data_IF_438662470550
#
_entry.id   IF_438662470550
#
_cell.length_a   1.000
_cell.length_b   1.000
_cell.length_c   1.000
_cell.angle_alpha   90.00
_cell.angle_beta   90.00
_cell.angle_gamma   90.00
#
_symmetry.space_group_name_H-M   'P 1'
#
loop_
_entity.id
_entity.type
_entity.pdbx_description
1 polymer ?
#
# COMPACT_ATOMS: atom_id res chain seq x y z
N UNK A 1 25.00 28.51 2.64
CA UNK A 1 24.86 26.83 2.73
C UNK A 1 24.50 25.59 3.49
N UNK A 2 25.38 25.56 4.69
CA UNK A 2 25.12 24.68 5.64
C UNK A 2 23.55 24.35 6.30
N UNK A 3 22.75 25.85 6.32
CA UNK A 3 21.66 25.71 6.89
C UNK A 3 20.68 25.14 6.17
N UNK A 4 20.72 25.24 5.32
CA UNK A 4 19.65 24.66 4.33
C UNK A 4 19.55 23.26 3.93
N UNK A 5 21.04 22.68 4.11
CA UNK A 5 20.89 21.06 4.03
C UNK A 5 20.65 20.26 5.83
N UNK A 6 21.11 21.11 6.47
CA UNK A 6 20.43 20.89 7.76
C UNK A 6 19.17 20.59 8.01
N UNK A 7 18.44 21.53 7.26
CA UNK A 7 16.82 22.07 7.26
C UNK A 7 16.23 21.07 6.38
N UNK A 8 16.82 20.38 5.26
CA UNK A 8 16.09 19.19 4.42
C UNK A 8 16.40 17.80 4.74
N UNK A 9 17.71 17.67 5.78
CA UNK A 9 17.81 16.30 6.42
C UNK A 9 16.75 16.12 7.55
N UNK A 10 16.63 17.49 8.55
CA UNK A 10 15.29 17.16 9.49
C UNK A 10 14.02 16.34 8.82
N UNK A 11 13.70 17.36 7.73
CA UNK A 11 12.40 17.76 7.04
C UNK A 11 12.32 16.42 6.26
N UNK A 12 13.27 15.50 5.58
CA UNK A 12 13.82 14.23 5.13
C UNK A 12 13.54 12.89 6.55
N UNK A 13 13.87 13.49 7.21
CA UNK A 13 13.58 12.64 8.83
C UNK A 13 12.26 12.10 9.66
N UNK A 14 11.46 13.86 9.10
CA UNK A 14 10.21 13.97 9.98
C UNK A 14 9.10 13.21 8.76
N UNK A 15 9.51 13.43 7.80
CA UNK A 15 8.78 12.50 6.93
C UNK A 15 8.98 11.01 6.63
N UNK A 16 9.78 10.36 7.21
CA UNK A 16 9.97 9.51 7.04
C UNK A 16 9.25 8.87 8.35
N UNK A 17 9.66 9.78 10.04
CA UNK A 17 9.23 8.75 10.27
C UNK A 17 7.28 9.16 10.57
N UNK A 18 6.83 10.04 9.87
CA UNK A 18 5.23 10.09 9.47
C UNK A 18 4.98 8.81 8.66
N UNK A 19 5.38 8.60 7.71
CA UNK A 19 5.25 7.35 6.66
C UNK A 19 5.44 6.10 7.31
N UNK A 20 7.16 5.82 8.63
CA UNK A 20 6.77 5.39 9.07
C UNK A 20 5.22 4.77 10.28
N UNK A 21 5.52 5.89 10.83
CA UNK A 21 3.80 5.79 11.78
C UNK A 21 2.67 5.18 11.05
N UNK A 22 2.68 6.04 9.67
CA UNK A 22 1.48 5.30 8.77
C UNK A 22 1.28 4.21 8.52
N UNK A 23 2.07 3.83 8.52
CA UNK A 23 2.78 2.18 7.83
C UNK A 23 2.19 1.20 9.13
N UNK A 24 2.53 1.91 10.40
CA UNK A 24 1.96 1.06 11.30
C UNK A 24 0.64 1.59 11.65
N UNK A 25 0.07 2.41 11.72
CA UNK A 25 -0.91 2.51 11.88
C UNK A 25 -2.36 1.87 10.95
N UNK A 26 -1.74 2.08 10.15
CA UNK A 26 -2.84 1.12 8.89
C UNK A 26 -2.65 -0.27 9.05
N UNK A 27 -1.14 -0.54 8.80
CA UNK A 27 -1.37 -2.01 9.45
C UNK A 27 -1.89 -2.59 10.38
N UNK A 28 -2.07 -1.45 11.91
CA UNK A 28 -2.67 -2.20 13.00
C UNK A 28 -4.33 -2.56 12.92
N UNK A 29 -5.16 -1.39 12.07
CA UNK A 29 -6.19 -0.89 11.84
C UNK A 29 -6.59 -2.01 11.08
N UNK A 30 -5.89 -2.54 9.96
CA UNK A 30 -6.43 -3.99 8.95
C UNK A 30 -6.26 -5.12 9.98
N UNK A 31 -5.18 -5.53 11.02
CA UNK A 31 -5.21 -6.62 11.65
C UNK A 31 -6.73 -6.26 13.01
N UNK A 32 -6.67 -5.21 13.32
CA UNK A 32 -8.09 -4.99 14.25
C UNK A 32 -8.86 -5.40 13.41
N UNK A 33 -9.54 -5.32 12.10
CA UNK A 33 -10.89 -5.59 11.19
C UNK A 33 -10.60 -6.78 11.39
N UNK A 34 -9.58 -7.05 10.78
CA UNK A 34 -9.73 -8.77 10.00
C UNK A 34 -9.87 -9.56 11.18
N UNK A 35 -9.42 -9.34 12.78
CA UNK A 35 -9.69 -10.02 13.72
C UNK A 35 -11.19 -10.20 14.30
N UNK A 36 -11.85 -8.72 14.28
CA UNK A 36 -13.05 -8.23 14.32
C UNK A 36 -14.30 -9.27 14.04
N UNK A 37 -13.78 -9.74 12.11
CA UNK A 37 -14.21 -10.23 11.68
C UNK A 37 -14.44 -11.93 11.60
N UNK A 38 -13.53 -11.97 12.16
CA UNK A 38 -12.33 -13.44 12.27
C UNK A 38 -12.20 -14.11 10.93
N UNK A 39 -12.00 -13.16 10.12
CA UNK A 39 -11.17 -13.86 8.90
C UNK A 39 -9.85 -13.50 8.83
N UNK A 40 -8.99 -14.35 7.77
CA UNK A 40 -7.55 -13.55 7.77
C UNK A 40 -7.07 -12.28 7.44
N UNK A 41 -6.21 -11.97 8.01
CA UNK A 41 -5.84 -10.68 7.58
C UNK A 41 -4.65 -10.87 6.04
N UNK A 42 -4.67 -10.37 5.05
CA UNK A 42 -3.48 -10.59 3.81
C UNK A 42 -2.74 -9.24 3.65
N UNK A 43 -1.40 -9.51 4.18
CA UNK A 43 -0.29 -8.32 3.82
C UNK A 43 0.66 -8.56 2.13
N UNK A 44 0.29 -7.48 1.38
CA UNK A 44 0.58 -7.15 0.16
C UNK A 44 1.64 -6.30 0.32
N UNK A 45 2.77 -6.98 -0.38
CA UNK A 45 4.50 -6.54 -0.40
C UNK A 45 5.00 -7.32 0.54
N UNK A 46 6.10 -7.30 0.38
CA UNK A 46 7.34 -7.86 1.39
C UNK A 46 7.92 -6.82 2.59
N UNK A 47 7.43 -7.65 3.62
CA UNK A 47 7.43 -7.09 5.21
C UNK A 47 9.20 -6.50 5.20
N UNK A 48 9.97 -7.08 4.77
CA UNK A 48 11.64 -7.09 5.23
C UNK A 48 11.68 -6.26 6.58
N UNK A 49 10.85 -6.64 7.76
CA UNK A 49 10.73 -6.43 9.10
C UNK A 49 9.86 -4.97 9.48
N UNK A 50 9.60 -4.37 9.00
CA UNK A 50 8.88 -3.08 8.50
C UNK A 50 7.37 -3.12 9.22
N UNK A 51 6.95 -4.10 9.17
CA UNK A 51 5.56 -4.59 9.82
C UNK A 51 5.33 -5.88 9.47
N UNK A 52 4.99 -6.66 10.81
CA UNK A 52 4.43 -8.21 10.55
C UNK A 52 3.68 -8.79 9.34
N UNK A 53 3.66 -9.43 9.40
CA UNK A 53 3.48 -10.73 7.89
C UNK A 53 1.76 -11.20 7.87
N UNK A 54 0.81 -10.61 8.79
CA UNK A 54 -0.06 -11.11 8.70
C UNK A 54 -0.44 -12.43 8.83
N UNK A 55 -1.55 -13.11 8.45
CA UNK A 55 -2.18 -14.14 8.53
C UNK A 55 -1.38 -15.35 7.00
N UNK A 56 -1.11 -14.47 6.23
CA UNK A 56 -0.83 -14.82 4.44
C UNK A 56 -0.34 -13.35 3.98
N UNK A 57 1.29 -13.62 3.62
CA UNK A 57 1.76 -12.46 2.81
C UNK A 57 2.32 -12.98 0.82
N UNK A 58 1.87 -11.94 0.72
CA UNK A 58 1.77 -12.16 -0.69
C UNK A 58 2.47 -10.90 -1.48
N UNK A 59 3.56 -11.48 -2.36
CA UNK A 59 4.38 -10.45 -2.92
C UNK A 59 4.86 -11.05 -4.65
N UNK A 60 5.14 -10.35 -5.90
CA UNK A 60 5.47 -10.96 -7.26
C UNK A 60 6.98 -12.07 -6.90
N UNK A 61 7.82 -11.91 -6.22
CA UNK A 61 8.95 -12.25 -5.57
C UNK A 61 8.96 -13.02 -3.94
N UNK A 62 7.84 -13.16 -3.57
CA UNK A 62 7.52 -13.97 -2.49
C UNK A 62 7.62 -13.21 -1.12
N UNK A 63 7.56 -13.80 -0.15
CA UNK A 63 7.91 -12.87 1.35
C UNK A 63 9.17 -14.18 2.36
N UNK A 64 9.61 -14.30 1.81
CA UNK A 64 11.39 -14.95 2.58
C UNK A 64 11.05 -15.01 3.87
N UNK A 65 10.76 -13.96 4.65
CA UNK A 65 10.86 -14.01 6.27
C UNK A 65 8.94 -14.32 7.21
N UNK A 66 8.24 -14.55 5.94
CA UNK A 66 6.98 -15.12 6.78
C UNK A 66 6.53 -16.44 6.40
N UNK A 67 6.46 -17.26 7.66
CA UNK A 67 5.78 -18.41 7.58
C UNK A 67 4.56 -18.67 6.21
N UNK A 68 3.38 -17.84 5.89
CA UNK A 68 2.92 -17.75 5.39
C UNK A 68 2.69 -16.86 3.82
N UNK A 69 3.61 -17.43 2.96
CA UNK A 69 4.17 -16.79 1.75
C UNK A 69 3.18 -16.87 0.50
N UNK A 70 2.91 -16.63 -0.06
CA UNK A 70 1.88 -16.88 -1.82
C UNK A 70 2.95 -15.87 -2.67
N UNK A 71 3.53 -16.60 -3.62
CA UNK A 71 4.00 -16.14 -4.89
C UNK A 71 3.15 -15.44 -5.48
N UNK A 72 2.68 -14.46 -5.88
CA UNK A 72 1.83 -14.27 -6.72
C UNK A 72 1.73 -12.25 -7.42
N UNK A 73 0.99 -11.70 -8.46
CA UNK A 73 1.17 -10.79 -8.70
C UNK A 73 -0.33 -10.23 -7.64
N UNK A 74 0.04 -8.78 -7.24
CA UNK A 74 -1.73 -8.39 -6.50
C UNK A 74 -2.19 -7.73 -7.81
N UNK A 75 -1.94 -7.48 -9.11
CA UNK A 75 -2.93 -6.99 -10.38
C UNK A 75 -3.72 -8.36 -10.53
N UNK A 76 -3.49 -9.79 -10.28
CA UNK A 76 -4.08 -10.91 -10.25
C UNK A 76 -3.84 -11.89 -9.01
N UNK A 77 -4.85 -12.15 -8.00
CA UNK A 77 -5.02 -12.92 -7.51
C UNK A 77 -6.23 -14.06 -7.45
N UNK A 78 -5.69 -14.48 -8.07
CA UNK A 78 -6.86 -15.92 -8.87
C UNK A 78 -6.60 -16.61 -8.14
N UNK A 79 -5.29 -16.98 -7.52
CA UNK A 79 -5.31 -18.11 -6.35
C UNK A 79 -6.27 -18.03 -4.80
N UNK A 80 -6.65 -16.93 -4.65
CA UNK A 80 -7.44 -16.53 -3.35
C UNK A 80 -9.27 -16.29 -3.87
N UNK A 81 -10.04 -17.06 -3.12
CA UNK A 81 -11.38 -16.98 -3.66
C UNK A 81 -11.62 -15.54 -3.17
N UNK A 82 -13.07 -15.12 -3.27
CA UNK A 82 -13.70 -14.38 -3.55
C UNK A 82 -14.00 -14.04 -1.67
N UNK A 83 -13.59 -12.91 -1.29
CA UNK A 83 -13.82 -12.17 0.07
C UNK A 83 -12.92 -13.06 1.59
N UNK A 84 -12.47 -14.25 0.93
CA UNK A 84 -11.50 -15.31 1.68
C UNK A 84 -10.67 -14.45 3.07
N UNK A 85 -10.75 -13.04 2.83
CA UNK A 85 -10.17 -12.23 3.80
C UNK A 85 -10.59 -11.18 4.17
N UNK A 86 -11.04 -11.07 5.51
CA UNK A 86 -11.19 -9.90 6.40
C UNK A 86 -10.27 -8.69 6.10
N UNK A 87 -9.10 -8.42 6.08
CA UNK A 87 -8.54 -7.12 5.45
C UNK A 87 -7.66 -7.86 4.54
N UNK A 88 -6.77 -6.66 3.31
CA UNK A 88 -6.01 -6.70 2.97
C UNK A 88 -5.15 -5.52 3.30
N UNK A 89 -3.99 -5.47 3.32
CA UNK A 89 -3.33 -4.08 3.91
C UNK A 89 -1.66 -4.47 2.90
N UNK A 90 -1.44 -3.75 1.81
CA UNK A 90 -0.74 -3.06 1.07
C UNK A 90 -0.13 -2.08 1.52
N UNK A 91 1.74 -2.47 1.49
CA UNK A 91 2.61 -1.51 1.86
C UNK A 91 3.54 -1.22 0.74
N UNK A 92 3.14 -0.06 0.99
CA UNK A 92 4.23 0.57 -0.42
C UNK A 92 4.31 -0.05 -1.56
N UNK A 93 3.39 -0.75 -2.43
CA UNK A 93 3.07 -2.05 -3.68
C UNK A 93 2.34 -0.75 -4.47
N UNK A 94 1.56 -0.43 -4.57
CA UNK A 94 0.59 0.41 -5.63
C UNK A 94 1.43 1.63 -6.02
N UNK A 95 2.37 2.16 -5.54
CA UNK A 95 2.89 3.43 -6.15
C UNK A 95 3.83 2.49 -7.14
N UNK A 96 4.12 1.54 -7.36
CA UNK A 96 5.19 0.88 -8.31
C UNK A 96 4.34 0.07 -9.46
N UNK A 97 3.59 -0.24 -9.21
CA UNK A 97 2.80 -1.41 -10.20
C UNK A 97 2.11 -0.29 -11.27
N UNK A 98 1.66 -1.00 -12.53
CA UNK A 98 1.00 -0.20 -14.15
C UNK A 98 -0.11 0.07 -13.69
N UNK A 99 -0.60 -1.03 -13.15
CA UNK A 99 -2.53 -0.89 -12.94
C UNK A 99 -2.94 -0.80 -11.59
N UNK A 100 -2.55 0.19 -11.02
CA UNK A 100 -3.22 0.40 -9.34
C UNK A 100 -4.86 0.06 -9.60
N UNK A 101 -5.30 0.36 -10.27
CA UNK A 101 -6.61 -0.32 -10.68
C UNK A 101 -7.28 -1.82 -10.47
N UNK A 102 -6.66 -2.32 -11.56
CA UNK A 102 -6.75 -3.63 -11.46
C UNK A 102 -6.22 -4.55 -9.72
N UNK A 103 -4.95 -3.62 -9.45
CA UNK A 103 -4.77 -4.61 -8.38
C UNK A 103 -5.71 -3.80 -6.81
N UNK A 104 -6.34 -2.43 -7.12
CA UNK A 104 -7.37 -1.97 -6.60
C UNK A 104 -8.69 -3.08 -6.29
N UNK A 105 -9.05 -3.56 -7.92
CA UNK A 105 -10.29 -4.43 -8.18
C UNK A 105 -10.04 -5.69 -7.24
N UNK A 106 -8.34 -6.36 -7.58
CA UNK A 106 -8.28 -7.76 -7.10
C UNK A 106 -8.32 -7.66 -5.23
N UNK A 107 -7.94 -6.42 -4.94
CA UNK A 107 -7.57 -6.46 -3.14
C UNK A 107 -9.14 -6.43 -2.98
N UNK A 108 -10.04 -5.57 -3.43
CA UNK A 108 -11.20 -5.38 -2.85
C UNK A 108 -12.21 -6.83 -3.43
N UNK A 109 -11.71 -7.62 -4.16
CA UNK A 109 -12.97 -8.72 -4.32
C UNK A 109 -11.70 -9.83 -3.69
N UNK A 110 -10.83 -9.88 -3.18
CA UNK A 110 -10.74 -11.13 -2.30
C UNK A 110 -10.70 -10.74 -0.69
N UNK A 111 -10.99 -9.41 -0.57
CA UNK A 111 -10.82 -8.68 1.05
C UNK A 111 -12.40 -8.32 1.35
N UNK A 112 -12.85 -8.30 2.60
CA UNK A 112 -14.64 -7.28 2.97
C UNK A 112 -13.67 -5.97 2.85
N UNK A 113 -12.17 -5.53 3.46
CA UNK A 113 -11.90 -4.12 3.55
C UNK A 113 -10.17 -4.10 3.20
N UNK A 114 -9.88 -2.71 2.39
CA UNK A 114 -8.56 -2.46 1.91
C UNK A 114 -7.99 -1.46 3.02
N UNK A 115 -6.33 -1.46 3.10
CA UNK A 115 -5.74 -0.76 3.81
C UNK A 115 -4.61 -0.45 3.19
N UNK A 116 -4.23 0.60 3.01
CA UNK A 116 -2.82 1.14 2.07
C UNK A 116 -2.18 1.91 2.60
N UNK A 117 -0.32 1.55 3.15
CA UNK A 117 0.21 2.62 3.48
C UNK A 117 1.21 3.36 2.02
N UNK A 118 1.49 4.24 2.26
CA UNK A 118 1.77 4.96 0.71
C UNK A 118 3.01 5.78 1.03
N UNK A 119 4.01 6.01 0.30
CA UNK A 119 4.77 7.03 0.69
C UNK A 119 3.85 8.70 0.56
N UNK A 120 4.68 9.20 1.40
CA UNK A 120 4.05 10.75 0.94
C UNK A 120 4.51 11.66 -0.33
N UNK A 121 3.83 11.81 -0.89
CA UNK A 121 4.73 12.94 -2.33
C UNK A 121 6.33 14.02 -2.58
N UNK A 122 5.50 14.67 -0.77
CA UNK A 122 6.87 15.55 -1.31
C UNK A 122 7.83 15.09 -0.44
N UNK A 123 8.25 13.77 -0.64
CA UNK A 123 9.99 13.45 -0.83
C UNK A 123 10.26 13.84 -1.63
N UNK A 124 11.69 14.60 -1.72
CA UNK A 124 12.46 14.75 -3.37
C UNK A 124 12.70 13.20 -3.66
N UNK A 125 13.30 12.11 -3.23
CA UNK A 125 13.83 11.00 -3.50
C UNK A 125 12.68 9.94 -3.82
N UNK A 126 11.44 10.26 -4.02
CA UNK A 126 10.06 9.70 -4.01
C UNK A 126 10.19 9.16 -5.38
N UNK A 127 10.93 9.71 -6.66
CA UNK A 127 11.04 9.57 -7.57
C UNK A 127 12.28 8.53 -7.94
N UNK A 128 13.17 8.32 -7.30
CA UNK A 128 14.46 7.65 -7.13
C UNK A 128 14.40 6.43 -6.58
N UNK A 129 13.49 5.69 -6.38
CA UNK A 129 12.75 4.61 -6.11
C UNK A 129 12.06 3.90 -6.83
N UNK A 130 12.14 4.41 -8.16
CA UNK A 130 11.22 3.89 -9.40
C UNK A 130 9.64 3.42 -8.78
N UNK A 131 9.00 4.78 -8.31
CA UNK A 131 7.69 5.07 -8.71
C UNK A 131 7.14 5.24 -9.77
N UNK A 132 5.35 5.07 -10.06
CA UNK A 132 4.88 5.47 -10.97
C UNK A 132 4.16 6.24 -10.88
N UNK A 133 3.63 5.94 -9.67
CA UNK A 133 2.89 7.33 -9.22
C UNK A 133 2.63 7.89 -8.05
N UNK A 134 2.41 9.13 -7.76
CA UNK A 134 1.75 9.86 -6.31
C UNK A 134 0.66 9.22 -6.09
N UNK A 135 0.63 9.82 -4.69
CA UNK A 135 -0.59 8.64 -3.85
C UNK A 135 -1.16 9.72 -2.90
N UNK A 136 -2.04 10.03 -3.01
CA UNK A 136 -3.08 11.10 -1.53
C UNK A 136 -3.64 10.78 -1.13
N UNK A 137 -4.36 10.05 0.10
CA UNK A 137 -5.09 9.95 1.04
C UNK A 137 -6.39 11.19 0.81
N UNK A 138 -7.99 10.79 0.58
CA UNK A 138 -9.01 11.65 0.54
C UNK A 138 -10.16 11.57 1.30
N UNK A 139 -10.83 11.96 1.22
CA UNK A 139 -12.12 11.25 2.71
C UNK A 139 -12.92 10.38 1.73
N UNK A 140 -12.97 9.92 0.40
CA UNK A 140 -13.71 9.00 -0.41
C UNK A 140 -12.72 8.25 -0.49
N UNK A 141 -11.39 8.04 -0.07
CA UNK A 141 -10.35 7.03 -1.24
C UNK A 141 -8.92 7.47 -1.17
N UNK A 142 -8.55 6.92 -2.56
CA UNK A 142 -7.07 7.68 -2.90
C UNK A 142 -6.97 8.20 -4.14
N UNK A 143 -6.14 9.34 -4.45
CA UNK A 143 -5.77 10.04 -5.77
C UNK A 143 -4.31 9.25 -6.09
N UNK A 144 -4.16 8.82 -7.14
CA UNK A 144 -3.19 8.13 -8.00
C UNK A 144 -2.93 9.26 -9.04
N UNK A 145 -1.43 10.11 -9.25
CA UNK A 145 -1.37 10.62 -9.99
C UNK A 145 -0.18 10.23 -10.41
N UNK A 146 -0.09 10.05 -11.80
CA UNK A 146 1.01 9.17 -12.53
C UNK A 146 2.33 10.85 -12.69
N UNK A 147 3.24 10.25 -12.38
CA UNK A 147 4.49 10.66 -12.30
C UNK A 147 5.00 11.38 -13.61
N UNK A 148 4.57 11.33 -14.34
CA UNK A 148 4.66 11.70 -15.89
C UNK A 148 3.97 12.74 -16.22
N UNK A 149 2.78 13.24 -15.24
CA UNK A 149 1.57 13.86 -15.45
C UNK A 149 0.62 13.97 -16.49
N UNK A 150 0.32 12.53 -16.71
CA UNK A 150 -0.59 12.29 -18.10
C UNK A 150 -1.77 11.61 -17.28
N UNK A 151 -1.72 11.14 -16.49
CA UNK A 151 -2.55 9.87 -16.27
C UNK A 151 -3.67 10.49 -14.42
N UNK A 152 -4.23 10.44 -14.08
CA UNK A 152 -5.26 10.68 -12.43
C UNK A 152 -6.16 9.96 -12.34
N UNK A 153 -6.03 8.70 -11.56
CA UNK A 153 -6.46 7.38 -11.18
C UNK A 153 -7.19 7.99 -9.55
N UNK A 154 -8.83 7.58 -9.69
CA UNK A 154 -9.60 8.10 -7.65
C UNK A 154 -9.76 6.43 -7.33
N UNK A 155 -9.40 5.97 -6.63
CA UNK A 155 -9.87 4.62 -5.95
C UNK A 155 -10.56 4.85 -4.97
N UNK A 156 -11.86 4.68 -4.61
CA UNK A 156 -12.70 4.55 -3.75
C UNK A 156 -12.69 3.70 -2.59
N UNK A 157 -13.04 4.17 -1.00
CA UNK A 157 -13.29 3.24 -0.11
C UNK A 157 -14.43 2.13 -0.82
N UNK A 158 -14.93 2.09 -1.51
CA UNK A 158 -16.11 1.44 -1.56
C UNK A 158 -15.71 -0.03 -2.62
N UNK A 159 -14.62 0.29 -3.52
CA UNK A 159 -14.06 -0.90 -4.25
C UNK A 159 -14.08 -0.02 -5.30
N UNK A 160 -14.60 1.53 -6.07
CA UNK A 160 -14.59 2.07 -7.24
C UNK A 160 -13.52 2.46 -7.69
N UNK A 161 -13.52 2.70 -9.24
CA UNK A 161 -12.39 3.00 -10.00
C UNK A 161 -12.89 4.29 -10.23
N UNK A 162 -12.32 5.05 -10.60
CA UNK A 162 -12.53 6.71 -11.07
C UNK A 162 -11.27 6.93 -12.30
N UNK A 163 -11.53 7.14 -13.40
CA UNK A 163 -10.67 7.90 -14.15
C UNK A 163 -10.54 9.56 -14.28
N UNK A 164 -9.70 10.40 -14.16
CA UNK A 164 -10.10 11.91 -14.29
C UNK A 164 -9.11 12.47 -15.13
#
# INVERSE_FOLDING_TARGET
VKACVVGTAAWETLWKVKELNNRHEEYDKAAEYAHLIGKPLMVVGQTMGRHPCGDVCVDIAGCPTCSNSVTADVQDLFVFEDKNFGAAFASHVLEHIDSPDLAWMELNRVADKVFIAYPFSHRLTSTLHGHKWFVNKTAGGYLFTAINGGEKLFLSNDGTVLYQ
#
